data_IF_401332761336
#
_entry.id   IF_401332761336
#
_cell.length_a   1.000
_cell.length_b   1.000
_cell.length_c   1.000
_cell.angle_alpha   90.00
_cell.angle_beta   90.00
_cell.angle_gamma   90.00
#
_symmetry.space_group_name_H-M   'P 1'
#
loop_
_entity.id
_entity.type
_entity.pdbx_description
1 polymer ?
#
# COMPACT_ATOMS: atom_id res chain seq x y z
N UNK A 1 8.29 -15.86 26.20
CA UNK A 1 9.04 -16.68 25.46
C UNK A 1 10.49 -17.13 26.16
N UNK A 2 10.75 -18.32 26.80
CA UNK A 2 11.37 -18.08 27.64
C UNK A 2 13.12 -18.65 26.53
N UNK A 3 13.92 -17.96 26.98
CA UNK A 3 15.40 -18.35 25.90
C UNK A 3 15.51 -16.77 24.93
N UNK A 4 14.80 -16.14 24.90
CA UNK A 4 14.96 -15.24 23.54
C UNK A 4 14.89 -13.73 23.97
N UNK A 5 15.27 -13.11 25.16
CA UNK A 5 16.27 -12.23 26.00
C UNK A 5 14.57 -11.34 26.13
N UNK A 6 14.83 -9.91 26.08
CA UNK A 6 13.91 -8.53 26.44
C UNK A 6 13.77 -8.32 24.41
N UNK A 7 12.40 -8.54 24.10
CA UNK A 7 11.46 -8.66 23.59
C UNK A 7 10.70 -6.98 22.50
N UNK A 8 10.45 -6.51 21.81
CA UNK A 8 9.29 -6.01 21.40
C UNK A 8 7.99 -6.29 21.24
N UNK A 9 7.33 -7.01 21.86
CA UNK A 9 6.05 -7.39 21.83
C UNK A 9 4.68 -6.74 21.04
N UNK A 10 4.68 -5.81 20.20
CA UNK A 10 4.00 -5.41 19.71
C UNK A 10 3.90 -4.32 18.73
N UNK A 11 3.18 -3.96 18.07
CA UNK A 11 2.98 -2.77 16.81
C UNK A 11 1.91 -1.60 17.06
N UNK A 12 0.91 -1.68 17.63
CA UNK A 12 -0.50 -0.85 17.81
C UNK A 12 0.34 0.49 17.81
N UNK A 13 -0.30 1.64 16.83
CA UNK A 13 0.02 3.20 17.38
C UNK A 13 -1.12 3.55 18.10
N UNK A 14 -1.30 4.81 18.30
CA UNK A 14 -1.74 5.67 19.54
C UNK A 14 -2.94 5.96 18.21
N UNK A 15 -3.41 5.39 16.97
CA UNK A 15 -4.24 6.13 16.48
C UNK A 15 -5.78 5.00 17.29
N UNK A 16 -6.38 6.49 17.34
CA UNK A 16 -7.97 6.14 18.33
C UNK A 16 -8.92 5.47 17.04
N UNK A 17 -8.91 5.44 15.62
CA UNK A 17 -9.87 5.24 14.75
C UNK A 17 -9.48 3.27 14.13
N UNK A 18 -10.34 2.76 13.90
CA UNK A 18 -10.56 1.28 12.86
C UNK A 18 -10.08 1.69 11.65
N UNK A 19 -8.51 1.84 11.64
CA UNK A 19 -7.52 1.84 10.30
C UNK A 19 -6.46 1.26 10.58
N UNK A 20 -6.22 0.78 9.00
CA UNK A 20 -4.70 -0.01 8.92
C UNK A 20 -3.40 1.09 9.47
N UNK A 21 -3.58 2.64 9.81
CA UNK A 21 -2.50 3.01 10.38
C UNK A 21 -2.56 2.93 11.62
N UNK A 22 -3.60 1.74 12.56
CA UNK A 22 -3.48 1.63 14.18
C UNK A 22 -1.94 0.91 14.14
N UNK A 23 -1.00 0.27 12.98
CA UNK A 23 -0.09 -0.74 13.32
C UNK A 23 1.27 0.37 12.42
N UNK A 24 2.59 0.14 13.33
CA UNK A 24 3.64 0.99 12.67
C UNK A 24 3.83 0.45 11.33
N UNK A 25 3.63 -0.94 11.04
CA UNK A 25 4.45 -1.22 9.95
C UNK A 25 3.33 -0.54 8.27
N UNK A 26 2.37 -0.17 8.61
CA UNK A 26 1.75 0.36 7.79
C UNK A 26 1.96 1.91 7.99
N UNK A 27 1.85 2.42 8.99
CA UNK A 27 2.15 3.94 9.52
C UNK A 27 3.26 4.61 8.89
N UNK A 28 4.59 3.69 8.66
CA UNK A 28 5.89 4.01 8.30
C UNK A 28 5.61 3.90 6.88
N UNK A 29 4.88 2.63 6.13
CA UNK A 29 4.76 2.61 4.92
C UNK A 29 4.11 3.59 3.77
N UNK A 30 3.58 3.74 4.60
CA UNK A 30 2.65 5.47 4.10
C UNK A 30 3.50 6.38 4.20
N UNK A 31 4.53 6.89 5.26
CA UNK A 31 5.50 8.13 5.62
C UNK A 31 6.61 7.52 4.43
N UNK A 32 6.83 6.46 4.28
CA UNK A 32 7.88 6.24 3.52
C UNK A 32 7.19 6.86 1.65
N UNK A 33 6.11 6.05 1.41
CA UNK A 33 5.23 6.84 0.36
C UNK A 33 5.34 7.95 -0.13
N UNK A 34 4.64 8.99 1.12
CA UNK A 34 4.71 9.76 1.02
C UNK A 34 5.73 11.20 0.30
N UNK A 35 7.37 10.18 1.01
CA UNK A 35 8.42 11.26 0.85
C UNK A 35 8.80 10.61 -0.28
N UNK A 36 8.75 9.74 -0.67
CA UNK A 36 9.20 9.46 -2.04
C UNK A 36 8.29 9.61 -3.62
N UNK A 37 7.20 9.60 -2.83
CA UNK A 37 6.38 10.31 -4.01
C UNK A 37 6.53 11.92 -3.77
N UNK A 38 6.48 12.61 -3.35
CA UNK A 38 7.17 13.80 -2.87
C UNK A 38 8.53 14.23 -3.82
N UNK A 39 9.27 13.41 -3.98
CA UNK A 39 10.45 13.65 -4.63
C UNK A 39 10.18 13.47 -6.16
N UNK A 40 9.21 11.85 -6.44
CA UNK A 40 9.24 12.29 -7.88
C UNK A 40 8.31 12.97 -8.42
N UNK A 41 7.01 13.82 -7.62
CA UNK A 41 6.79 14.32 -8.11
C UNK A 41 6.95 15.62 -8.59
N UNK A 42 8.48 16.35 -7.92
CA UNK A 42 9.36 17.39 -8.19
C UNK A 42 9.46 17.83 -9.80
N UNK A 43 9.63 17.24 -10.69
CA UNK A 43 10.20 17.28 -11.87
C UNK A 43 8.86 17.74 -13.09
N UNK A 44 7.58 17.55 -12.27
CA UNK A 44 6.88 17.81 -13.29
C UNK A 44 5.79 19.15 -12.75
N UNK A 45 6.31 19.90 -11.93
CA UNK A 45 5.84 20.83 -11.71
C UNK A 45 6.98 22.03 -12.57
N UNK A 46 5.21 22.71 -13.32
CA UNK A 46 5.82 23.52 -14.37
C UNK A 46 5.69 22.88 -16.00
N UNK A 47 5.50 21.43 -15.75
CA UNK A 47 5.06 20.99 -16.87
C UNK A 47 3.63 21.31 -17.63
N UNK A 48 3.53 21.04 -18.80
CA UNK A 48 2.49 21.24 -19.16
C UNK A 48 1.40 19.99 -18.54
N UNK A 49 0.10 20.68 -18.47
CA UNK A 49 -1.19 19.35 -17.92
C UNK A 49 -1.23 18.72 -18.84
N UNK A 50 -0.95 17.99 -19.99
CA UNK A 50 -1.46 17.70 -21.14
C UNK A 50 -1.84 15.88 -20.54
N UNK A 51 -2.02 15.31 -21.91
CA UNK A 51 -1.70 13.80 -21.69
C UNK A 51 -0.55 13.41 -21.34
N UNK A 52 0.42 13.56 -21.80
CA UNK A 52 1.87 13.35 -22.12
C UNK A 52 2.60 13.15 -20.48
N UNK A 53 2.36 14.45 -20.31
CA UNK A 53 2.76 14.59 -18.32
C UNK A 53 2.05 13.91 -17.80
N UNK A 54 0.61 13.94 -17.49
CA UNK A 54 -0.15 12.56 -17.17
C UNK A 54 0.30 11.49 -17.44
N UNK A 55 0.60 10.75 -18.50
CA UNK A 55 0.78 9.70 -18.77
C UNK A 55 2.39 9.07 -17.93
N UNK A 56 3.54 9.94 -17.88
CA UNK A 56 4.40 10.04 -17.49
C UNK A 56 4.75 9.84 -15.92
N UNK A 57 4.09 10.85 -15.73
CA UNK A 57 3.86 11.06 -14.00
C UNK A 57 3.61 9.62 -13.35
N UNK A 58 2.35 9.60 -14.24
CA UNK A 58 1.20 8.01 -13.71
C UNK A 58 2.29 6.74 -13.79
N UNK A 59 3.20 6.51 -14.98
CA UNK A 59 4.16 5.59 -15.06
C UNK A 59 5.20 5.62 -14.38
N UNK A 60 5.69 6.60 -14.00
CA UNK A 60 7.01 6.75 -13.22
C UNK A 60 5.99 6.29 -11.10
N UNK A 61 4.72 6.56 -11.05
CA UNK A 61 4.04 6.31 -9.55
C UNK A 61 3.44 4.79 -9.55
N UNK A 62 3.53 4.50 -10.99
CA UNK A 62 2.99 2.82 -11.06
C UNK A 62 4.59 2.20 -10.60
N UNK A 63 5.40 2.54 -11.28
CA UNK A 63 7.02 1.80 -11.61
C UNK A 63 7.45 1.86 -9.80
N UNK A 64 7.50 3.05 -9.19
CA UNK A 64 7.62 2.79 -7.71
C UNK A 64 6.44 2.01 -7.23
N UNK A 65 5.42 1.98 -7.24
CA UNK A 65 4.29 1.08 -6.46
C UNK A 65 4.84 -0.54 -6.66
N UNK A 66 5.38 -0.70 -8.08
CA UNK A 66 5.66 -1.95 -8.57
C UNK A 66 6.91 -2.80 -7.56
N UNK A 67 7.82 -1.33 -7.26
CA UNK A 67 8.86 -1.70 -6.68
C UNK A 67 8.40 -1.95 -5.06
N UNK A 68 7.57 -1.82 -4.45
CA UNK A 68 6.98 -1.49 -3.25
C UNK A 68 6.70 -3.11 -3.25
N UNK A 69 5.72 -3.31 -4.43
CA UNK A 69 5.12 -4.41 -4.24
C UNK A 69 5.99 -5.63 -4.04
N UNK A 70 7.10 -5.70 -5.27
CA UNK A 70 8.27 -6.59 -5.54
C UNK A 70 8.60 -6.69 -4.17
N UNK A 71 8.67 -5.39 -3.25
CA UNK A 71 9.52 -5.79 -1.84
C UNK A 71 8.39 -6.15 -0.94
N UNK A 72 7.51 -6.61 -1.27
CA UNK A 72 6.40 -7.48 -0.25
C UNK A 72 5.97 -6.42 0.52
N UNK A 73 6.32 -5.44 0.08
CA UNK A 73 4.91 -3.85 1.08
C UNK A 73 3.65 -4.00 0.98
N UNK A 74 3.16 -4.23 -0.29
CA UNK A 74 1.79 -4.02 -1.27
C UNK A 74 1.47 -5.39 -1.67
N UNK A 75 -0.26 -5.82 -1.18
CA UNK A 75 -0.63 -6.96 -2.05
C UNK A 75 -0.92 -6.48 -3.80
N UNK A 76 -1.51 -4.87 -3.68
CA UNK A 76 -2.14 -4.72 -4.48
C UNK A 76 -2.10 -3.31 -4.63
N UNK A 77 -2.16 -2.05 -6.07
CA UNK A 77 -2.30 -0.43 -6.12
C UNK A 77 -3.04 -0.46 -7.48
N UNK A 78 -3.42 0.71 -7.27
CA UNK A 78 -4.25 1.65 -8.30
C UNK A 78 -3.53 2.98 -8.69
N UNK A 79 -3.40 3.62 -9.51
CA UNK A 79 -3.25 4.68 -10.18
C UNK A 79 -4.28 5.66 -11.40
N UNK A 80 -4.47 6.70 -10.76
CA UNK A 80 -5.59 7.38 -11.60
C UNK A 80 -4.79 8.86 -11.86
N UNK A 81 -4.36 9.08 -12.94
CA UNK A 81 -4.11 10.63 -13.53
C UNK A 81 -4.30 10.81 -15.20
N UNK A 82 -5.92 11.01 -15.24
CA UNK A 82 -6.47 11.06 -16.60
C UNK A 82 -7.44 12.24 -16.55
N UNK A 83 -8.46 12.01 -17.13
CA UNK A 83 -9.13 13.14 -17.76
C UNK A 83 -10.13 13.00 -16.70
N UNK A 84 -10.68 11.82 -15.95
CA UNK A 84 -11.61 11.70 -14.83
C UNK A 84 -11.31 12.46 -13.63
N UNK A 85 -9.61 12.16 -13.31
CA UNK A 85 -9.75 13.05 -12.31
C UNK A 85 -8.68 14.66 -12.64
N UNK A 86 -8.63 15.00 -13.48
CA UNK A 86 -8.04 16.33 -13.92
C UNK A 86 -9.06 16.83 -14.90
N UNK A 87 -10.01 17.40 -14.59
CA UNK A 87 -11.25 18.38 -15.21
C UNK A 87 -10.68 19.42 -15.92
N UNK A 88 -11.42 19.84 -16.68
CA UNK A 88 -11.12 21.67 -17.16
C UNK A 88 -10.67 22.44 -16.24
N UNK A 89 -11.98 22.39 -15.03
CA UNK A 89 -11.82 22.84 -14.00
C UNK A 89 -10.27 23.18 -13.08
N UNK A 90 -9.95 22.10 -13.04
CA UNK A 90 -8.66 21.72 -12.03
C UNK A 90 -7.27 22.07 -12.93
N UNK A 91 -7.64 22.22 -14.21
CA UNK A 91 -6.52 22.32 -15.45
C UNK A 91 -6.38 24.37 -14.90
N UNK A 92 -7.92 24.54 -15.12
CA UNK A 92 -7.87 25.88 -14.96
C UNK A 92 -7.27 26.28 -13.66
N UNK A 93 -7.11 26.23 -12.89
CA UNK A 93 -6.67 26.68 -11.92
C UNK A 93 -5.31 25.57 -11.40
N UNK A 94 -4.23 25.33 -12.72
CA UNK A 94 -2.96 25.08 -12.80
C UNK A 94 -2.92 23.99 -11.47
N UNK A 95 -3.90 22.66 -11.48
CA UNK A 95 -4.06 21.69 -10.29
C UNK A 95 -3.17 20.33 -11.30
N UNK A 96 -2.83 19.38 -10.84
CA UNK A 96 -2.42 18.28 -11.36
C UNK A 96 -2.49 17.27 -10.10
N UNK A 97 -3.91 16.49 -10.35
CA UNK A 97 -4.32 15.35 -9.39
C UNK A 97 -3.50 13.88 -9.92
N UNK A 98 -2.99 13.35 -8.74
CA UNK A 98 -2.51 11.88 -9.28
C UNK A 98 -2.98 10.89 -7.81
N UNK A 99 -4.42 10.35 -8.03
CA UNK A 99 -5.30 9.63 -7.44
C UNK A 99 -4.59 8.28 -6.75
N UNK A 100 -3.75 7.88 -5.73
CA UNK A 100 -3.19 6.48 -5.39
C UNK A 100 -3.86 5.64 -4.20
N UNK A 101 -4.63 4.50 -5.15
CA UNK A 101 -4.87 3.32 -3.48
C UNK A 101 -3.53 2.56 -3.61
N UNK A 102 -3.84 2.10 -2.35
CA UNK A 102 -2.75 0.89 -2.19
C UNK A 102 -3.56 -0.07 -1.08
N UNK A 103 -2.95 -1.29 -1.47
CA UNK A 103 -3.60 -2.88 -0.35
C UNK A 103 -2.32 -2.91 0.39
N UNK A 104 -1.83 -1.81 1.70
CA UNK A 104 -0.63 -2.32 2.56
C UNK A 104 -0.39 -3.87 3.13
N UNK A 105 0.51 -4.59 3.11
CA UNK A 105 0.51 -6.10 3.60
C UNK A 105 0.26 -5.65 5.19
N UNK A 106 -0.04 -6.68 5.67
CA UNK A 106 -0.57 -6.32 7.01
C UNK A 106 0.43 -7.30 7.90
N UNK A 107 1.20 -7.59 9.14
CA UNK A 107 1.74 -7.74 10.19
C UNK A 107 1.01 -9.21 10.81
N UNK A 108 1.14 -10.28 10.64
CA UNK A 108 0.08 -11.30 11.72
C UNK A 108 0.26 -11.69 12.95
N UNK A 109 -0.63 -11.10 13.69
CA UNK A 109 -0.38 -10.89 15.07
C UNK A 109 -1.00 -12.12 15.99
N UNK A 110 -2.11 -12.52 15.93
CA UNK A 110 -2.41 -13.91 15.94
C UNK A 110 -2.57 -15.20 15.30
N UNK A 111 -2.16 -16.01 15.46
CA UNK A 111 -2.01 -17.82 14.73
C UNK A 111 -2.95 -18.47 15.24
N UNK A 112 -4.02 -19.12 14.42
CA UNK A 112 -4.84 -19.79 15.14
C UNK A 112 -4.99 -21.60 14.75
N UNK A 113 -4.48 -22.15 15.58
CA UNK A 113 -4.33 -23.58 14.51
C UNK A 113 -5.39 -24.77 15.28
N UNK A 114 -6.55 -25.01 13.78
CA UNK A 114 -7.30 -25.53 14.62
C UNK A 114 -6.93 -26.99 14.29
N UNK A 115 -7.02 -28.24 15.21
CA UNK A 115 -6.66 -29.92 15.22
C UNK A 115 -8.36 -30.13 14.61
N UNK A 116 -8.44 -30.74 13.87
CA UNK A 116 -9.49 -31.71 13.83
C UNK A 116 -9.31 -33.20 13.30
N UNK A 117 -9.93 -34.26 14.04
CA UNK A 117 -10.18 -35.37 14.21
C UNK A 117 -10.60 -35.91 12.81
N UNK A 118 -10.41 -36.93 12.23
CA UNK A 118 -10.65 -37.49 11.02
C UNK A 118 -11.01 -39.44 11.28
N UNK A 119 -11.76 -39.57 10.40
CA UNK A 119 -11.03 -41.37 10.46
C UNK A 119 -10.86 -41.71 9.30
N UNK A 120 -9.94 -42.79 9.68
CA UNK A 120 -8.82 -43.26 8.74
C UNK A 120 -9.30 -43.15 7.17
N UNK A 121 -8.62 -42.32 6.22
CA UNK A 121 -9.50 -42.42 4.58
C UNK A 121 -10.36 -41.35 4.48
N UNK A 122 -10.73 -40.09 5.37
CA UNK A 122 -11.26 -39.13 5.49
C UNK A 122 -10.23 -38.12 4.71
N UNK A 123 -9.22 -38.04 5.20
CA UNK A 123 -8.40 -36.76 4.44
C UNK A 123 -8.36 -36.16 3.31
N UNK A 124 -7.78 -36.99 2.53
CA UNK A 124 -7.61 -36.90 1.15
C UNK A 124 -8.81 -36.69 0.54
N UNK A 125 -10.01 -36.06 1.56
CA UNK A 125 -11.78 -35.46 0.99
C UNK A 125 -11.74 -33.93 1.39
N UNK A 126 -10.52 -33.44 2.19
CA UNK A 126 -10.72 -32.63 2.87
C UNK A 126 -10.21 -31.23 1.70
N UNK A 127 -9.61 -31.04 0.72
CA UNK A 127 -9.18 -30.22 0.24
C UNK A 127 -7.76 -29.35 0.56
N UNK A 128 -7.46 -30.44 1.70
CA UNK A 128 -6.22 -29.61 1.95
C UNK A 128 -4.57 -30.45 1.31
#
# INVERSE_FOLDING_TARGET
LTGSGLTIYGQKTRHSGTSALDRVNVARLVVFLRTQLDKLAQPFIFEPNDELTRNEIKGAVESMLLEVQGQRGLYDFAVVCDETNNTPTRIDRNELYVDIAIEPVKAVEFIYIPIRLKNTGEIDKLGL
#
